data_IF_315588612948
#
_entry.id   IF_315588612948
#
_cell.length_a   1.000
_cell.length_b   1.000
_cell.length_c   1.000
_cell.angle_alpha   90.00
_cell.angle_beta   90.00
_cell.angle_gamma   90.00
#
_symmetry.space_group_name_H-M   'P 1'
#
loop_
_entity.id
_entity.type
_entity.pdbx_description
1 polymer ?
#
# COMPACT_ATOMS: atom_id res chain seq x y z
N UNK A 1 -17.84 1.84 57.53
CA UNK A 1 -16.76 0.89 56.52
C UNK A 1 -15.75 0.16 57.43
N UNK A 2 -15.92 -1.45 56.88
CA UNK A 2 -14.32 -1.73 57.59
C UNK A 2 -13.25 -1.66 57.16
N UNK A 3 -12.23 -1.71 57.76
CA UNK A 3 -10.92 -1.33 57.55
C UNK A 3 -10.09 -2.03 56.23
N UNK A 4 -10.35 -2.83 55.90
CA UNK A 4 -10.30 -3.79 55.15
C UNK A 4 -10.81 -3.41 53.28
N UNK A 5 -12.13 -2.51 53.66
CA UNK A 5 -12.79 -1.93 52.60
C UNK A 5 -11.89 -0.86 52.01
N UNK A 6 -11.39 -0.46 53.19
CA UNK A 6 -10.51 1.06 52.89
C UNK A 6 -9.20 0.62 51.97
N UNK A 7 -8.45 -0.28 52.83
CA UNK A 7 -7.32 -0.76 52.52
C UNK A 7 -7.43 -1.22 50.67
N UNK A 8 -8.36 -2.21 50.83
CA UNK A 8 -8.30 -2.30 49.34
C UNK A 8 -9.34 -1.54 48.08
N UNK A 9 -9.94 -0.67 48.44
CA UNK A 9 -9.81 0.53 47.71
C UNK A 9 -8.50 1.09 47.66
N UNK A 10 -7.80 1.27 48.45
CA UNK A 10 -6.70 2.28 48.26
C UNK A 10 -5.61 1.24 47.12
N UNK A 11 -5.38 0.13 47.42
CA UNK A 11 -4.91 -1.01 46.49
C UNK A 11 -5.68 -0.68 45.16
N UNK A 12 -6.60 -0.87 45.56
CA UNK A 12 -7.37 -0.50 43.53
C UNK A 12 -6.59 1.12 43.17
N UNK A 13 -6.88 2.18 43.84
CA UNK A 13 -6.64 3.10 43.28
C UNK A 13 -4.88 3.15 42.99
N UNK A 14 -4.24 2.68 43.80
CA UNK A 14 -2.63 2.59 43.85
C UNK A 14 -2.17 2.08 42.39
N UNK A 15 -3.36 0.75 42.06
CA UNK A 15 -3.22 0.04 40.84
C UNK A 15 -3.46 0.64 39.53
N UNK A 16 -4.88 1.41 39.16
CA UNK A 16 -5.11 2.08 38.65
C UNK A 16 -4.89 3.13 38.54
N UNK A 17 -4.16 4.19 39.33
CA UNK A 17 -2.96 4.98 39.03
C UNK A 17 -1.71 4.91 38.09
N UNK A 18 -0.92 3.50 39.29
CA UNK A 18 0.79 3.02 37.89
C UNK A 18 0.01 2.51 36.69
N UNK A 19 -1.18 1.80 36.67
CA UNK A 19 -1.47 1.59 35.36
C UNK A 19 -1.64 3.00 34.13
N UNK A 20 -2.54 3.92 34.90
CA UNK A 20 -2.39 5.43 33.89
C UNK A 20 -1.35 5.46 33.42
N UNK A 21 -0.48 5.96 34.54
CA UNK A 21 0.85 6.19 34.45
C UNK A 21 1.59 5.58 33.15
N UNK A 22 1.92 3.99 33.04
CA UNK A 22 2.58 2.85 32.17
C UNK A 22 1.81 3.95 30.70
N UNK A 23 0.09 3.59 31.11
CA UNK A 23 -0.48 3.70 29.68
C UNK A 23 -0.04 5.51 28.80
N UNK A 24 0.34 6.60 29.91
CA UNK A 24 0.37 8.11 29.30
C UNK A 24 2.04 7.73 28.95
N UNK A 25 2.89 7.10 29.56
CA UNK A 25 4.33 6.99 28.97
C UNK A 25 3.89 6.79 27.77
N UNK A 26 3.92 5.23 27.55
CA UNK A 26 3.18 4.32 26.08
C UNK A 26 2.99 5.34 25.00
N UNK A 27 1.42 6.22 25.37
CA UNK A 27 0.58 7.04 24.80
C UNK A 27 1.97 8.32 24.29
N UNK A 28 2.64 8.85 25.08
CA UNK A 28 3.87 10.12 25.04
C UNK A 28 5.13 9.79 23.88
N UNK A 29 5.29 8.21 24.16
CA UNK A 29 5.91 7.72 23.25
C UNK A 29 6.06 7.20 21.88
N UNK A 30 5.14 6.84 21.70
CA UNK A 30 4.17 6.21 19.90
C UNK A 30 4.12 7.93 19.99
N UNK A 31 4.24 8.58 20.32
CA UNK A 31 3.71 10.15 19.53
C UNK A 31 4.95 10.93 19.28
N UNK A 32 5.96 10.61 19.81
CA UNK A 32 7.57 10.98 19.92
C UNK A 32 8.35 9.99 18.80
N UNK A 33 8.16 8.68 18.97
CA UNK A 33 8.57 8.12 18.13
C UNK A 33 7.86 8.15 16.44
N UNK A 34 7.04 8.32 16.73
CA UNK A 34 6.29 8.73 15.03
C UNK A 34 7.05 9.59 14.29
N UNK A 35 6.75 10.35 15.19
CA UNK A 35 7.23 11.76 14.10
C UNK A 35 8.39 11.74 13.90
N UNK A 36 9.50 11.02 14.54
CA UNK A 36 10.76 10.78 14.68
C UNK A 36 10.85 9.75 13.85
N UNK A 37 9.93 8.75 13.14
CA UNK A 37 10.35 8.08 12.62
C UNK A 37 9.76 8.13 11.00
N UNK A 38 9.09 9.25 11.15
CA UNK A 38 8.65 9.43 9.83
C UNK A 38 9.47 10.23 8.98
N UNK A 39 10.10 11.40 9.73
CA UNK A 39 11.05 11.70 8.93
C UNK A 39 12.81 11.03 8.55
N UNK A 40 12.74 9.71 9.44
CA UNK A 40 13.77 8.78 8.96
C UNK A 40 13.21 8.35 8.02
N UNK A 41 12.52 7.65 8.01
CA UNK A 41 11.48 7.19 6.43
C UNK A 41 11.79 7.83 5.59
N UNK A 42 11.68 9.22 5.54
CA UNK A 42 11.97 10.39 4.42
C UNK A 42 13.05 9.83 3.84
N UNK A 43 14.11 10.53 5.03
CA UNK A 43 15.62 9.98 4.43
C UNK A 43 16.08 8.43 3.88
N UNK A 44 15.50 7.77 4.32
CA UNK A 44 15.86 6.50 3.86
C UNK A 44 15.10 5.39 4.78
N UNK A 45 14.19 4.81 3.51
CA UNK A 45 12.90 4.02 3.57
C UNK A 45 12.80 2.54 4.10
N UNK A 46 14.38 2.10 3.97
CA UNK A 46 14.96 0.97 4.06
C UNK A 46 15.45 0.82 5.92
N UNK A 47 15.12 1.99 6.40
CA UNK A 47 15.61 1.96 7.70
C UNK A 47 15.28 0.59 8.95
N UNK A 48 15.91 0.20 9.56
CA UNK A 48 15.32 -0.69 10.83
C UNK A 48 14.35 -0.19 11.64
N UNK A 49 13.19 -0.96 12.08
CA UNK A 49 12.77 -0.62 13.48
C UNK A 49 12.20 0.50 13.76
N UNK A 50 11.36 0.99 12.31
CA UNK A 50 10.37 1.85 12.06
C UNK A 50 8.88 1.97 12.83
N UNK A 51 8.50 3.11 13.51
CA UNK A 51 6.64 2.69 14.21
C UNK A 51 7.35 1.73 14.45
N UNK A 52 8.54 0.95 15.66
CA UNK A 52 8.03 0.10 16.98
C UNK A 52 8.69 0.53 17.93
N UNK A 53 8.35 1.45 18.72
CA UNK A 53 8.62 1.50 20.37
C UNK A 53 8.16 0.50 21.24
N UNK A 54 9.41 0.16 22.39
CA UNK A 54 8.98 -0.67 23.56
C UNK A 54 8.01 0.15 24.63
N UNK A 55 7.05 -0.71 24.09
CA UNK A 55 5.60 -0.86 25.12
C UNK A 55 6.23 -1.07 26.62
N UNK A 56 5.52 -0.14 27.38
CA UNK A 56 5.53 -0.49 29.16
C UNK A 56 4.12 -0.80 29.37
N UNK A 57 3.35 -0.92 29.05
CA UNK A 57 1.55 -0.92 29.68
C UNK A 57 1.71 -2.29 28.72
N UNK A 58 1.38 -3.54 29.87
CA UNK A 58 1.07 -5.14 29.10
C UNK A 58 0.46 -5.53 28.08
N UNK A 59 0.24 -6.19 27.40
CA UNK A 59 -0.74 -6.55 26.21
C UNK A 59 -0.85 -5.95 24.93
N UNK A 60 -0.11 -4.85 24.84
CA UNK A 60 -0.55 -4.06 23.44
C UNK A 60 -1.11 -2.62 23.68
N UNK A 61 -2.28 -2.63 25.37
CA UNK A 61 -3.12 -2.11 25.31
C UNK A 61 -3.21 -0.71 25.34
N UNK A 62 -2.12 0.08 25.14
CA UNK A 62 -1.79 1.19 24.47
C UNK A 62 -1.85 2.11 22.86
N UNK A 63 -1.66 0.41 22.28
CA UNK A 63 -1.62 0.67 20.79
C UNK A 63 -3.14 0.30 20.51
N UNK A 64 -3.55 -0.59 20.95
CA UNK A 64 -4.90 -1.20 21.08
C UNK A 64 -5.97 0.31 20.91
N UNK A 65 -6.21 0.84 22.08
CA UNK A 65 -6.71 1.82 22.55
C UNK A 65 -6.86 3.17 21.79
N UNK A 66 -5.29 3.47 21.37
CA UNK A 66 -5.19 4.69 20.78
C UNK A 66 -5.20 4.69 19.25
N UNK A 67 -5.93 3.56 18.83
CA UNK A 67 -6.22 2.86 17.39
C UNK A 67 -4.89 3.16 16.61
N UNK A 68 -3.81 3.19 17.18
CA UNK A 68 -2.64 3.12 16.35
C UNK A 68 -2.31 1.83 15.35
N UNK A 69 -2.64 0.74 15.86
CA UNK A 69 -2.31 -0.42 14.62
C UNK A 69 -2.60 -0.06 13.70
N UNK A 70 -3.93 0.37 13.04
CA UNK A 70 -4.11 1.04 11.40
C UNK A 70 -3.46 1.84 10.60
N UNK A 71 -2.85 2.65 11.36
CA UNK A 71 -1.72 3.88 11.20
C UNK A 71 -0.32 3.12 10.81
N UNK A 72 0.08 2.33 12.00
CA UNK A 72 1.76 1.80 11.77
C UNK A 72 1.32 0.25 10.57
N UNK A 73 0.00 0.08 10.16
CA UNK A 73 -0.05 -0.63 9.50
C UNK A 73 -0.20 -0.49 8.16
N UNK A 74 -0.91 0.87 7.85
CA UNK A 74 -0.79 1.96 6.21
C UNK A 74 0.64 2.45 6.15
N UNK A 75 1.58 2.98 7.44
CA UNK A 75 2.86 3.10 6.95
C UNK A 75 3.64 2.15 6.29
N UNK A 76 3.83 0.64 7.14
CA UNK A 76 4.15 -0.88 6.67
C UNK A 76 3.74 -0.86 5.53
N UNK A 77 2.77 -1.35 5.10
CA UNK A 77 2.18 -1.37 4.19
C UNK A 77 2.96 -0.33 2.78
N UNK A 78 3.11 1.11 2.98
CA UNK A 78 3.38 1.89 2.15
C UNK A 78 4.48 1.78 2.10
N UNK A 79 5.58 1.56 3.27
CA UNK A 79 6.92 1.92 2.94
C UNK A 79 7.18 0.47 1.91
N UNK A 80 7.27 -0.77 2.39
CA UNK A 80 7.15 -2.32 1.59
C UNK A 80 7.19 -2.17 0.01
N UNK A 81 5.92 -1.32 -0.26
CA UNK A 81 5.53 -0.35 -1.77
C UNK A 81 6.82 0.30 -2.54
N UNK A 82 7.25 1.06 -1.21
CA UNK A 82 8.49 1.82 -2.07
C UNK A 82 9.57 0.96 -1.56
N UNK A 83 10.16 0.54 -0.75
CA UNK A 83 11.11 -0.28 -0.90
C UNK A 83 11.17 -1.00 -2.16
N UNK A 84 9.75 -1.73 -2.09
CA UNK A 84 9.67 -2.96 -3.47
C UNK A 84 9.66 -2.19 -4.80
N UNK A 85 9.99 -1.06 -5.21
CA UNK A 85 9.99 -0.64 -6.25
C UNK A 85 11.45 -0.98 -6.61
N UNK A 86 11.73 -0.99 -8.32
CA UNK A 86 12.41 -1.56 -8.67
C UNK A 86 14.09 -0.34 -8.31
N UNK A 87 14.31 0.21 -7.28
CA UNK A 87 15.29 1.08 -7.45
C UNK A 87 17.02 0.52 -7.37
N UNK A 88 17.52 0.62 -8.11
CA UNK A 88 18.78 -0.61 -8.49
C UNK A 88 19.98 -0.82 -6.97
N UNK A 89 20.15 -2.57 -7.34
CA UNK A 89 20.66 -3.65 -6.57
C UNK A 89 19.90 -4.42 -6.01
N UNK A 90 18.77 -4.65 -6.38
CA UNK A 90 17.73 -5.88 -5.71
C UNK A 90 18.13 -7.02 -6.48
N UNK A 91 17.98 -8.45 -5.92
CA UNK A 91 18.28 -9.84 -7.02
C UNK A 91 16.42 -10.02 -7.40
N UNK A 92 16.04 -10.59 -8.39
CA UNK A 92 14.88 -10.86 -8.63
C UNK A 92 14.14 -11.35 -7.62
N UNK A 93 14.58 -12.17 -6.89
CA UNK A 93 14.09 -13.15 -6.04
C UNK A 93 13.74 -12.31 -4.73
N UNK A 94 14.35 -11.32 -4.45
CA UNK A 94 14.39 -10.02 -3.09
C UNK A 94 13.11 -9.17 -3.21
N UNK A 95 12.85 -8.61 -5.30
CA UNK A 95 12.22 -7.96 -5.50
C UNK A 95 10.97 -8.78 -5.45
N UNK A 96 10.54 -9.73 -5.91
CA UNK A 96 9.45 -10.84 -5.71
C UNK A 96 8.47 -10.87 -4.61
N UNK A 97 9.79 -11.45 -3.39
CA UNK A 97 9.37 -11.25 -2.56
C UNK A 97 8.64 -9.74 -1.16
N UNK A 98 9.33 -8.52 -1.44
CA UNK A 98 9.32 -7.65 -1.26
C UNK A 98 7.42 -6.73 -1.98
N UNK A 99 7.62 -6.94 -3.16
CA UNK A 99 6.62 -7.14 -3.73
C UNK A 99 5.24 -7.90 -3.40
N UNK A 100 5.81 -9.35 -2.93
CA UNK A 100 4.36 -10.01 -2.62
C UNK A 100 3.77 -9.81 -1.06
N UNK A 101 5.42 -9.12 -0.64
CA UNK A 101 4.33 -8.53 0.93
C UNK A 101 3.97 -7.47 0.95
N UNK A 102 4.54 -6.20 -0.12
CA UNK A 102 3.21 -5.32 -0.17
C UNK A 102 2.40 -5.20 -0.66
N UNK A 103 1.96 -6.13 -1.61
CA UNK A 103 0.34 -6.35 -1.90
C UNK A 103 -0.51 -7.70 -0.64
N UNK A 104 0.01 -7.68 -0.14
CA UNK A 104 -0.75 -8.75 1.63
C UNK A 104 -0.82 -7.44 1.99
N UNK A 105 0.30 -6.78 2.75
CA UNK A 105 -0.04 -5.83 3.71
C UNK A 105 -0.89 -4.67 3.05
N UNK A 106 -1.22 -4.28 1.70
CA UNK A 106 -1.87 -3.44 1.28
C UNK A 106 -3.45 -3.26 0.84
N UNK A 107 -3.44 -4.86 0.62
CA UNK A 107 -4.85 -5.60 0.67
C UNK A 107 -5.33 -5.50 2.49
N UNK A 108 -4.90 -5.28 2.88
CA UNK A 108 -4.99 -5.47 4.75
C UNK A 108 -5.48 -4.41 4.89
N UNK A 109 -4.63 -3.10 4.76
CA UNK A 109 -5.15 -2.03 4.57
C UNK A 109 -6.53 -1.73 4.22
N UNK A 110 -6.59 -2.18 2.74
CA UNK A 110 -7.83 -1.61 2.02
C UNK A 110 -8.92 -2.29 2.69
N UNK A 111 -8.94 -3.62 2.93
CA UNK A 111 -10.00 -4.26 3.49
C UNK A 111 -10.56 -4.16 4.75
N UNK A 112 -9.38 -4.15 5.94
CA UNK A 112 -9.76 -3.66 7.14
C UNK A 112 -9.50 -2.43 8.01
N UNK A 113 -9.07 -1.26 7.07
CA UNK A 113 -8.55 0.24 7.95
C UNK A 113 -9.88 1.00 7.70
N UNK A 114 -9.79 1.43 9.24
CA UNK A 114 -11.19 2.60 9.11
C UNK A 114 -10.93 3.99 8.57
N UNK A 115 -10.12 4.41 8.10
CA UNK A 115 -9.75 5.09 7.26
C UNK A 115 -10.12 4.98 5.95
N UNK A 116 -11.02 5.84 5.34
CA UNK A 116 -11.54 5.43 4.05
C UNK A 116 -10.55 6.38 2.60
N UNK A 117 -9.78 7.35 3.15
CA UNK A 117 -8.10 8.12 2.33
C UNK A 117 -7.50 6.97 2.18
N UNK A 118 -7.17 6.65 3.34
CA UNK A 118 -6.12 4.87 3.40
C UNK A 118 -5.86 3.77 2.64
N UNK A 119 -7.45 3.26 2.56
CA UNK A 119 -7.83 2.48 2.31
C UNK A 119 -7.85 2.54 -0.19
N UNK A 120 -8.36 3.83 -0.07
CA UNK A 120 -8.10 4.63 -1.45
C UNK A 120 -7.06 4.77 -1.47
N UNK A 121 -5.72 5.21 -0.91
CA UNK A 121 -4.17 4.95 -1.28
C UNK A 121 -4.19 3.82 -1.59
N UNK A 122 -4.70 2.79 -1.01
CA UNK A 122 -3.89 1.47 -1.38
C UNK A 122 -4.60 0.47 -1.97
N UNK A 123 -5.59 0.89 -2.19
CA UNK A 123 -6.35 0.21 -3.67
C UNK A 123 -5.40 1.08 -4.59
N UNK A 124 -5.15 2.28 -4.90
CA UNK A 124 -4.60 3.02 -5.73
C UNK A 124 -2.74 2.13 -5.41
N UNK A 125 -2.30 1.87 -4.91
CA UNK A 125 -0.99 1.91 -5.34
C UNK A 125 -1.36 -0.18 -5.40
N UNK A 126 -2.00 -1.04 -5.09
CA UNK A 126 -2.35 -2.56 -5.58
C UNK A 126 -2.19 -1.85 -6.89
N UNK A 127 -3.41 -1.30 -7.63
CA UNK A 127 -3.36 -0.97 -9.08
C UNK A 127 -2.05 -0.40 -9.79
N UNK A 128 -1.16 0.23 -9.03
CA UNK A 128 0.44 0.75 -9.63
C UNK A 128 1.16 -0.92 -9.55
N UNK A 129 0.95 -1.72 -8.60
CA UNK A 129 1.88 -3.13 -8.80
C UNK A 129 1.16 -4.55 -9.27
N UNK A 130 0.15 -3.70 -9.93
CA UNK A 130 -0.63 -4.66 -11.34
C UNK A 130 -0.15 -4.04 -12.58
N UNK A 131 -0.27 -2.49 -12.78
CA UNK A 131 0.35 -1.86 -14.01
C UNK A 131 1.87 -2.51 -14.14
N UNK A 132 2.75 -2.49 -12.97
CA UNK A 132 4.10 -2.45 -12.99
C UNK A 132 4.05 -3.91 -13.67
N UNK A 133 3.29 -5.13 -13.18
CA UNK A 133 3.50 -6.52 -13.95
C UNK A 133 3.06 -6.60 -15.18
N UNK A 134 1.64 -5.96 -16.05
CA UNK A 134 1.37 -5.67 -17.22
C UNK A 134 2.91 -5.30 -18.56
N UNK A 135 3.60 -4.60 -17.74
CA UNK A 135 4.90 -4.35 -18.20
C UNK A 135 5.70 -5.28 -18.27
N UNK A 136 5.87 -6.16 -17.26
CA UNK A 136 6.74 -7.43 -17.22
C UNK A 136 6.69 -8.50 -18.32
N UNK A 137 5.06 -8.83 -17.84
CA UNK A 137 4.68 -9.88 -18.33
C UNK A 137 3.69 -9.74 -19.40
N UNK A 138 4.33 -9.89 -20.79
CA UNK A 138 2.81 -9.46 -21.71
C UNK A 138 2.29 -10.62 -22.35
N UNK A 139 2.41 -11.77 -21.64
CA UNK A 139 1.12 -12.95 -21.55
C UNK A 139 0.09 -12.77 -20.91
N UNK A 140 0.25 -12.24 -20.03
CA UNK A 140 -0.84 -11.76 -19.10
C UNK A 140 -1.26 -10.18 -18.76
N UNK A 141 -0.15 -9.24 -19.68
CA UNK A 141 -0.43 -7.99 -19.74
C UNK A 141 -2.16 -7.63 -19.49
N UNK A 142 -2.86 -7.98 -20.35
CA UNK A 142 -4.52 -7.03 -20.41
C UNK A 142 -5.17 -7.55 -18.95
N UNK A 143 -4.37 -8.70 -18.56
CA UNK A 143 -5.37 -9.28 -17.22
C UNK A 143 -4.67 -8.39 -16.05
N UNK A 144 -3.62 -8.34 -16.30
CA UNK A 144 -3.20 -7.28 -15.15
C UNK A 144 -3.22 -5.94 -15.29
N UNK A 145 -3.54 -5.58 -16.24
CA UNK A 145 -4.16 -4.22 -17.07
C UNK A 145 -5.67 -3.96 -16.33
N UNK A 146 -6.19 -5.15 -16.53
CA UNK A 146 -8.02 -4.94 -16.09
C UNK A 146 -7.90 -4.86 -14.51
N UNK A 147 -6.88 -5.81 -13.84
CA UNK A 147 -7.06 -5.32 -12.22
C UNK A 147 -6.51 -4.11 -11.70
N UNK A 148 -5.55 -3.73 -12.57
CA UNK A 148 -4.93 -2.27 -12.22
C UNK A 148 -6.50 -1.56 -12.40
N UNK A 149 -6.77 -1.07 -13.65
CA UNK A 149 -8.11 -0.32 -13.55
C UNK A 149 -8.92 -0.91 -12.55
N UNK A 150 -9.61 -1.85 -12.29
CA UNK A 150 -10.53 -2.35 -11.04
C UNK A 150 -9.99 -1.62 -9.56
N UNK A 151 -8.76 -1.61 -9.64
CA UNK A 151 -8.27 -1.13 -8.35
C UNK A 151 -7.97 0.34 -8.04
N UNK A 152 -7.91 1.36 -9.37
CA UNK A 152 -8.05 2.44 -9.06
C UNK A 152 -9.38 2.98 -9.15
N UNK A 153 -10.44 2.29 -9.74
CA UNK A 153 -11.69 2.72 -9.33
C UNK A 153 -12.22 2.15 -8.41
N UNK A 154 -12.10 1.28 -7.66
CA UNK A 154 -12.17 0.70 -5.90
C UNK A 154 -11.52 2.48 -5.31
N UNK A 155 -10.31 2.46 -6.09
CA UNK A 155 -9.79 3.65 -4.56
C UNK A 155 -10.70 5.17 -5.16
N UNK A 156 -10.87 4.97 -6.30
CA UNK A 156 -11.84 6.23 -6.46
C UNK A 156 -13.38 6.41 -5.92
N UNK A 157 -13.82 5.41 -6.06
CA UNK A 157 -15.06 5.07 -5.38
C UNK A 157 -14.91 4.72 -3.15
N UNK A 158 -13.49 4.94 -2.84
CA UNK A 158 -13.34 4.89 -1.67
C UNK A 158 -13.16 6.47 -1.02
N UNK A 159 -12.50 7.18 -2.25
CA UNK A 159 -12.27 8.75 -2.10
C UNK A 159 -12.38 9.55 -3.45
N UNK A 160 -13.32 9.94 -3.63
CA UNK A 160 -12.86 10.77 -5.19
C UNK A 160 -12.27 11.84 -5.61
N UNK A 161 -11.55 12.69 -4.47
CA UNK A 161 -10.43 13.55 -4.46
C UNK A 161 -9.36 12.81 -4.52
N UNK A 162 -9.02 11.91 -4.30
CA UNK A 162 -7.86 11.02 -4.39
C UNK A 162 -7.29 10.99 -6.33
N UNK A 163 -7.09 12.27 -6.38
CA UNK A 163 -5.80 12.35 -7.93
C UNK A 163 -5.00 11.90 -8.41
N UNK A 164 -4.62 11.31 -7.46
CA UNK A 164 -3.32 10.29 -8.36
C UNK A 164 -3.91 8.45 -8.50
N UNK A 165 -5.39 8.03 -8.12
CA UNK A 165 -6.07 7.53 -8.38
C UNK A 165 -6.63 7.67 -10.18
N UNK A 166 -7.30 8.84 -10.01
CA UNK A 166 -7.57 9.38 -11.34
C UNK A 166 -6.65 9.23 -12.09
N UNK A 167 -5.51 9.45 -12.11
CA UNK A 167 -4.36 9.98 -13.26
C UNK A 167 -3.78 8.55 -13.61
N UNK A 168 -4.35 7.59 -12.57
CA UNK A 168 -3.48 6.42 -13.19
C UNK A 168 -4.54 5.53 -13.81
N UNK A 169 -5.65 5.71 -13.44
CA UNK A 169 -6.98 5.29 -14.37
C UNK A 169 -6.86 5.09 -15.56
N UNK A 170 -6.95 7.11 -15.76
CA UNK A 170 -6.58 7.20 -17.28
C UNK A 170 -5.50 6.56 -18.14
N UNK A 171 -4.61 6.83 -17.42
CA UNK A 171 -3.11 6.25 -17.49
C UNK A 171 -3.35 4.47 -18.14
N UNK A 172 -3.85 3.88 -17.55
CA UNK A 172 -4.48 2.19 -17.64
C UNK A 172 -5.36 2.15 -18.60
N UNK A 173 -6.72 2.67 -18.59
CA UNK A 173 -7.41 3.36 -19.93
C UNK A 173 -6.90 3.34 -21.26
N UNK A 174 -5.92 4.30 -20.82
CA UNK A 174 -5.65 4.81 -22.17
C UNK A 174 -4.01 3.41 -23.15
N UNK A 175 -3.47 3.17 -22.28
CA UNK A 175 -2.90 1.63 -22.47
C UNK A 175 -3.56 0.50 -23.01
N UNK A 176 -4.81 0.32 -22.15
CA UNK A 176 -5.50 -0.49 -22.99
C UNK A 176 -6.46 -0.63 -24.10
N UNK A 177 -6.43 0.34 -24.43
CA UNK A 177 -7.22 0.90 -25.74
C UNK A 177 -5.64 0.76 -26.91
N UNK A 178 -4.90 1.49 -26.47
CA UNK A 178 -3.28 1.48 -27.17
C UNK A 178 -3.27 -0.57 -27.27
N UNK A 179 -3.84 -0.78 -26.68
CA UNK A 179 -3.13 -2.51 -26.82
C UNK A 179 -4.27 -3.28 -28.09
N UNK A 180 -5.19 -2.70 -27.89
CA UNK A 180 -6.10 -3.58 -28.72
C UNK A 180 -5.95 -2.78 -30.02
N UNK A 181 -5.73 -1.37 -29.95
CA UNK A 181 -5.46 -1.24 -31.81
C UNK A 181 -4.45 -1.79 -32.51
N UNK A 182 -3.62 -2.28 -31.69
CA UNK A 182 -2.07 -3.05 -32.03
C UNK A 182 -2.74 -4.66 -32.61
N UNK A 183 -3.39 -4.98 -31.77
CA UNK A 183 -3.92 -6.22 -31.98
C UNK A 183 -4.54 -6.52 -33.49
N UNK A 184 -4.19 -7.45 -34.06
CA UNK A 184 -4.26 -7.47 -35.63
C UNK A 184 -6.05 -7.57 -35.78
N UNK A 185 -6.65 -7.03 -36.48
CA UNK A 185 -8.28 -6.56 -36.64
C UNK A 185 -8.68 -8.43 -37.31
N UNK A 186 -8.74 -9.15 -36.46
CA UNK A 186 -8.84 -11.03 -37.61
C UNK A 186 -10.11 -9.91 -38.56
N UNK A 187 -9.84 -10.50 -39.59
CA UNK A 187 -10.47 -10.83 -40.49
C UNK A 187 -9.58 -10.62 -42.35
N UNK A 188 -8.98 -11.71 -42.11
CA UNK A 188 -8.55 -12.06 -43.49
C UNK A 188 -8.48 -13.66 -43.33
N UNK A 189 -9.65 -14.01 -44.43
CA UNK A 189 -9.91 -15.12 -44.18
C UNK A 189 -9.26 -16.30 -45.24
N UNK A 190 -8.48 -17.50 -44.68
CA UNK A 190 -7.68 -18.58 -45.45
C UNK A 190 -7.76 -18.46 -46.96
N UNK A 191 -7.08 -18.41 -47.74
CA UNK A 191 -7.13 -18.56 -49.06
C UNK A 191 -6.33 -17.70 -50.39
N UNK A 192 -5.28 -16.36 -49.77
CA UNK A 192 -4.66 -16.38 -50.30
C UNK A 192 -3.33 -15.95 -50.43
N UNK A 193 -2.09 -16.32 -51.38
CA UNK A 193 -1.30 -16.56 -51.06
C UNK A 193 -0.08 -15.13 -51.60
N UNK A 194 0.58 -14.58 -50.60
CA UNK A 194 1.84 -13.45 -50.84
C UNK A 194 1.74 -12.17 -50.81
N UNK A 195 1.99 -11.27 -50.22
CA UNK A 195 2.16 -9.79 -50.38
C UNK A 195 3.07 -9.11 -49.62
N UNK A 196 4.27 -9.18 -50.24
CA UNK A 196 5.43 -8.60 -48.82
C UNK A 196 4.82 -7.20 -48.50
N UNK A 197 4.68 -6.36 -47.30
CA UNK A 197 4.97 -4.96 -46.88
C UNK A 197 5.58 -4.99 -45.93
N UNK A 198 6.96 -5.39 -45.51
CA UNK A 198 7.46 -5.05 -44.48
C UNK A 198 8.43 -3.78 -45.43
N UNK A 199 8.46 -2.69 -44.84
CA UNK A 199 8.88 -1.23 -45.48
C UNK A 199 7.67 -0.20 -45.24
N UNK A 200 7.25 0.36 -44.41
CA UNK A 200 6.98 1.42 -43.93
C UNK A 200 7.86 2.90 -43.01
N UNK A 201 8.35 3.23 -43.44
CA UNK A 201 9.22 4.03 -42.70
C UNK A 201 8.80 5.11 -41.93
N UNK A 202 9.47 5.60 -40.51
CA UNK A 202 8.79 6.72 -39.76
C UNK A 202 9.15 8.08 -40.46
N UNK A 203 7.62 8.51 -40.20
CA UNK A 203 7.49 10.24 -40.88
C UNK A 203 8.18 11.31 -39.69
N UNK A 204 8.60 12.28 -39.61
CA UNK A 204 9.23 13.20 -39.03
C UNK A 204 7.89 14.27 -39.35
N UNK A 205 7.59 14.90 -38.23
CA UNK A 205 6.82 16.67 -38.30
C UNK A 205 6.21 16.32 -36.54
N UNK A 206 6.45 17.43 -35.54
CA UNK A 206 7.20 19.02 -36.02
C UNK A 206 8.25 18.80 -34.94
#
# INVERSE_FOLDING_TARGET
MSRYARIGGAVLCLAAAVFLLLFAIDARDWGKRIASDDLRFTANPSAPSLWHPVEVAPFGLARNVLGINDDVSYREAFRLFLVGRPLENLTARQFESLRAQAQVALSDVESSGDDRARRSEAANMLGVLDLSLAVRDSTLATTFLADAIGNFRDAMALDDSNADARFNLEYALYELKSGEDQLPKGTERPGQPGGNAALAQPGRGY
#
